data_IF_822575841005
#
_entry.id   IF_822575841005
#
_cell.length_a   1.000
_cell.length_b   1.000
_cell.length_c   1.000
_cell.angle_alpha   90.00
_cell.angle_beta   90.00
_cell.angle_gamma   90.00
#
_symmetry.space_group_name_H-M   'P 1'
#
loop_
_entity.id
_entity.type
_entity.pdbx_description
1 polymer ?
#
# COMPACT_ATOMS: atom_id res chain seq x y z
N UNK A 1 -4.77 33.00 -46.83
CA UNK A 1 -4.40 31.54 -46.82
C UNK A 1 -3.87 31.42 -45.17
N UNK A 2 -4.35 30.69 -44.76
CA UNK A 2 -3.73 30.98 -43.04
C UNK A 2 -2.93 29.54 -43.32
N UNK A 3 -1.59 29.40 -42.74
CA UNK A 3 -1.28 28.22 -42.49
C UNK A 3 -0.89 27.76 -40.92
N UNK A 4 -1.68 27.10 -40.26
CA UNK A 4 -1.35 26.38 -39.05
C UNK A 4 -0.45 25.73 -38.93
N UNK A 5 0.51 25.98 -37.54
CA UNK A 5 1.52 25.42 -37.04
C UNK A 5 1.76 24.27 -36.30
N UNK A 6 2.12 23.04 -36.87
CA UNK A 6 1.80 21.54 -36.10
C UNK A 6 2.78 21.18 -35.31
N UNK A 7 2.06 21.21 -34.05
CA UNK A 7 2.97 20.67 -32.95
C UNK A 7 3.34 20.25 -32.68
N UNK A 8 4.61 19.23 -31.93
CA UNK A 8 5.30 17.93 -32.10
C UNK A 8 4.50 16.87 -31.48
N UNK A 9 4.33 15.99 -31.89
CA UNK A 9 3.61 14.85 -30.53
C UNK A 9 4.95 14.28 -29.73
N UNK A 10 4.55 14.89 -28.57
CA UNK A 10 5.21 14.31 -27.28
C UNK A 10 5.09 12.47 -27.54
N UNK A 11 6.40 11.91 -27.78
CA UNK A 11 6.35 11.11 -27.93
C UNK A 11 6.04 9.89 -25.98
N UNK A 12 5.29 9.32 -25.50
CA UNK A 12 5.15 8.72 -24.30
C UNK A 12 6.71 7.71 -24.47
N UNK A 13 6.92 7.71 -23.30
CA UNK A 13 7.79 6.51 -22.74
C UNK A 13 7.39 5.38 -23.47
N UNK A 14 7.43 4.50 -24.12
CA UNK A 14 7.44 2.48 -24.63
C UNK A 14 7.96 2.28 -23.28
N UNK A 15 6.75 1.42 -23.02
CA UNK A 15 6.84 0.63 -21.67
C UNK A 15 8.28 0.24 -22.14
N UNK A 16 9.52 -0.51 -21.31
CA UNK A 16 10.46 -1.59 -21.68
C UNK A 16 9.62 -2.87 -21.70
N UNK A 17 8.72 -3.12 -22.98
CA UNK A 17 8.56 -4.73 -22.94
C UNK A 17 9.58 -5.37 -22.94
N UNK A 18 9.89 -6.16 -22.19
CA UNK A 18 11.12 -6.81 -21.90
C UNK A 18 11.17 -7.96 -23.07
N UNK A 19 11.73 -7.93 -23.95
CA UNK A 19 12.04 -8.96 -25.58
C UNK A 19 12.88 -9.80 -25.14
N UNK A 20 12.14 -11.05 -24.42
CA UNK A 20 12.61 -12.30 -24.59
C UNK A 20 11.29 -13.47 -24.30
N UNK A 21 10.19 -13.03 -24.30
CA UNK A 21 9.04 -13.89 -24.34
C UNK A 21 9.15 -15.16 -25.56
N UNK A 22 9.93 -15.64 -25.41
CA UNK A 22 10.79 -16.81 -26.36
C UNK A 22 11.52 -18.10 -26.26
N UNK A 23 11.95 -18.80 -24.73
CA UNK A 23 11.93 -19.66 -24.05
C UNK A 23 11.81 -19.35 -22.48
N UNK A 24 10.84 -20.61 -22.49
CA UNK A 24 10.65 -20.32 -20.38
C UNK A 24 11.65 -19.90 -20.00
N UNK A 25 12.13 -18.77 -19.39
CA UNK A 25 13.17 -18.42 -18.43
C UNK A 25 12.28 -17.88 -17.04
N UNK A 26 12.35 -17.62 -15.91
CA UNK A 26 11.66 -17.23 -14.80
C UNK A 26 11.68 -15.59 -14.69
N UNK A 27 9.97 -15.30 -14.87
CA UNK A 27 9.56 -14.32 -14.85
C UNK A 27 10.12 -12.93 -13.50
N UNK A 28 11.29 -12.30 -13.82
CA UNK A 28 11.94 -11.46 -13.06
C UNK A 28 12.24 -10.38 -12.89
N UNK A 29 12.04 -9.56 -12.44
CA UNK A 29 12.41 -7.70 -12.84
C UNK A 29 14.02 -7.95 -12.63
N UNK A 30 14.73 -8.29 -12.12
CA UNK A 30 16.17 -8.38 -12.16
C UNK A 30 17.09 -9.31 -12.52
N UNK A 31 17.09 -9.77 -13.72
CA UNK A 31 17.81 -10.81 -14.14
C UNK A 31 19.61 -11.45 -13.03
N UNK A 32 20.16 -10.22 -12.42
CA UNK A 32 21.43 -10.19 -11.85
C UNK A 32 21.12 -10.49 -10.33
N UNK A 33 19.52 -10.80 -9.74
CA UNK A 33 19.29 -11.04 -8.78
C UNK A 33 18.39 -12.75 -8.85
N UNK A 34 18.38 -13.58 -9.77
CA UNK A 34 18.09 -14.92 -9.88
C UNK A 34 19.21 -15.58 -9.20
N UNK A 35 18.08 -16.03 -7.71
CA UNK A 35 19.31 -17.49 -7.26
C UNK A 35 18.68 -18.39 -7.89
N UNK A 36 20.36 -19.29 -8.15
CA UNK A 36 20.53 -19.98 -8.29
C UNK A 36 19.94 -21.08 -7.17
N UNK A 37 20.08 -20.81 -6.12
CA UNK A 37 19.36 -21.42 -4.90
C UNK A 37 17.64 -22.07 -4.94
N UNK A 38 17.21 -20.51 -5.41
CA UNK A 38 15.70 -20.45 -5.71
C UNK A 38 15.44 -19.41 -6.64
N UNK A 39 14.84 -19.47 -7.54
CA UNK A 39 14.44 -19.15 -8.45
C UNK A 39 13.02 -18.43 -8.41
N UNK A 40 12.25 -18.96 -7.57
CA UNK A 40 10.83 -18.50 -7.68
C UNK A 40 10.68 -17.49 -6.44
N UNK A 41 11.90 -17.79 -5.62
CA UNK A 41 11.87 -16.37 -4.72
C UNK A 41 12.22 -15.21 -5.29
N UNK A 42 13.01 -15.05 -6.34
CA UNK A 42 12.75 -13.98 -7.11
C UNK A 42 11.73 -13.44 -8.16
N UNK A 43 11.03 -14.67 -8.91
CA UNK A 43 9.54 -14.25 -9.20
C UNK A 43 8.75 -13.75 -8.23
N UNK A 44 9.10 -14.32 -7.11
CA UNK A 44 7.98 -13.76 -5.84
C UNK A 44 8.23 -12.34 -5.55
N UNK A 45 9.70 -11.63 -5.76
CA UNK A 45 9.78 -10.59 -5.43
C UNK A 45 9.17 -9.56 -6.47
N UNK A 46 9.41 -10.03 -7.81
CA UNK A 46 9.00 -9.17 -8.94
C UNK A 46 7.40 -8.86 -8.84
N UNK A 47 6.56 -10.18 -8.74
CA UNK A 47 5.26 -10.04 -8.58
C UNK A 47 4.80 -9.52 -6.76
N UNK A 48 5.52 -9.60 -5.96
CA UNK A 48 5.50 -8.71 -4.99
C UNK A 48 5.38 -6.93 -5.46
N UNK A 49 6.91 -6.45 -6.38
CA UNK A 49 6.94 -5.24 -6.27
C UNK A 49 5.81 -4.28 -7.22
N UNK A 50 5.57 -5.61 -8.11
CA UNK A 50 3.97 -5.18 -9.12
C UNK A 50 2.56 -5.00 -8.81
N UNK A 51 2.70 -5.85 -7.17
CA UNK A 51 1.24 -5.92 -7.09
C UNK A 51 1.53 -4.48 -5.87
N UNK A 52 2.33 -4.80 -5.00
CA UNK A 52 2.66 -3.57 -3.98
C UNK A 52 2.33 -2.48 -4.74
N UNK A 53 2.68 -2.36 -5.94
CA UNK A 53 2.72 -0.34 -6.66
C UNK A 53 1.27 -0.63 -7.30
N UNK A 54 0.48 -1.50 -7.30
CA UNK A 54 -0.91 -1.41 -7.65
C UNK A 54 -1.61 -1.55 -6.78
N UNK A 55 -1.48 -1.88 -5.49
CA UNK A 55 -2.21 -1.88 -4.44
C UNK A 55 -2.08 -0.25 -4.18
N UNK A 56 -1.22 0.12 -3.51
CA UNK A 56 -0.70 1.54 -3.11
C UNK A 56 -1.53 2.62 -4.28
N UNK A 57 -1.89 2.50 -5.74
CA UNK A 57 -2.41 3.14 -6.01
C UNK A 57 -4.11 3.20 -6.13
N UNK A 58 -4.02 2.07 -6.03
CA UNK A 58 -5.74 1.52 -5.45
C UNK A 58 -6.21 1.78 -4.39
N UNK A 59 -5.34 1.87 -3.25
CA UNK A 59 -5.85 2.10 -1.86
C UNK A 59 -5.76 3.53 -1.85
N UNK A 60 -5.21 4.68 -2.28
CA UNK A 60 -4.93 6.22 -2.43
C UNK A 60 -6.48 7.07 -3.57
N UNK A 61 -6.57 5.84 -4.25
CA UNK A 61 -7.83 5.92 -5.45
C UNK A 61 -9.32 6.14 -4.78
N UNK A 62 -9.05 5.22 -4.17
CA UNK A 62 -10.46 4.62 -3.19
C UNK A 62 -10.72 5.68 -2.09
N UNK A 63 -9.37 6.13 -1.62
CA UNK A 63 -9.69 7.10 -0.73
C UNK A 63 -10.20 8.35 -1.41
N UNK A 64 -9.79 9.03 -2.40
CA UNK A 64 -9.87 10.26 -3.26
C UNK A 64 -11.42 9.64 -3.52
N UNK A 65 -11.53 8.47 -4.14
CA UNK A 65 -13.28 8.19 -4.83
C UNK A 65 -14.19 8.80 -3.34
N UNK A 66 -13.37 8.66 -1.98
CA UNK A 66 -14.30 8.40 -1.07
C UNK A 66 -14.43 10.03 -0.26
N UNK A 67 -14.07 10.93 -0.98
CA UNK A 67 -13.93 12.20 -1.41
C UNK A 67 -12.70 13.11 -0.26
N UNK A 68 -11.90 12.31 0.20
CA UNK A 68 -10.48 12.57 0.48
C UNK A 68 -9.30 12.76 -0.01
N UNK A 69 -8.88 13.54 -0.91
CA UNK A 69 -7.65 14.02 -1.55
C UNK A 69 -6.66 14.19 -1.23
N UNK A 70 -5.45 14.40 -1.94
CA UNK A 70 -4.19 14.64 -1.90
C UNK A 70 -3.86 13.28 -0.56
N UNK A 71 -4.29 12.35 0.12
CA UNK A 71 -3.55 11.21 0.97
C UNK A 71 -2.82 11.12 -0.30
N UNK A 72 -1.15 10.41 0.86
CA UNK A 72 -0.52 9.28 0.60
C UNK A 72 -1.00 7.62 1.10
N UNK A 73 -0.26 7.29 0.12
CA UNK A 73 -0.78 5.51 1.06
C UNK A 73 -0.34 5.62 2.03
N UNK A 74 0.29 6.20 2.88
CA UNK A 74 0.57 5.94 4.13
C UNK A 74 -0.37 6.68 5.11
N UNK A 75 -0.92 7.72 4.55
CA UNK A 75 -1.72 8.82 5.11
C UNK A 75 -3.00 7.87 5.56
N UNK A 76 -3.84 7.09 4.11
CA UNK A 76 -4.67 5.95 4.14
C UNK A 76 -4.59 4.76 5.44
N UNK A 77 -3.42 4.44 5.36
CA UNK A 77 -3.20 3.29 6.31
C UNK A 77 -3.09 3.64 7.33
N UNK A 78 -3.05 4.92 7.97
CA UNK A 78 -3.06 5.54 9.09
C UNK A 78 -4.45 6.26 9.19
N UNK A 79 -5.09 6.47 8.39
CA UNK A 79 -6.36 6.92 9.25
C UNK A 79 -7.13 5.61 9.69
N UNK A 80 -7.01 4.75 8.44
CA UNK A 80 -7.89 3.42 8.98
C UNK A 80 -7.57 2.35 10.07
N UNK A 81 -6.31 2.67 10.38
CA UNK A 81 -5.55 2.09 11.66
C UNK A 81 -6.15 2.31 12.87
N UNK A 82 -6.07 4.20 12.50
CA UNK A 82 -6.45 5.19 13.94
C UNK A 82 -8.37 4.75 13.83
N UNK A 83 -8.89 4.67 12.93
CA UNK A 83 -10.13 4.20 13.10
C UNK A 83 -10.82 2.98 13.75
N UNK A 84 -9.83 1.93 13.70
CA UNK A 84 -10.13 0.62 14.16
C UNK A 84 -10.72 -0.07 15.45
N UNK A 85 -11.34 -0.11 15.51
CA UNK A 85 -12.71 -0.60 16.91
C UNK A 85 -12.36 0.71 18.06
N UNK A 86 -12.63 1.75 17.17
CA UNK A 86 -13.20 3.21 17.85
C UNK A 86 -12.41 3.50 19.02
N UNK A 87 -11.00 2.90 19.14
CA UNK A 87 -10.27 3.31 20.52
C UNK A 87 -9.21 3.90 20.44
N UNK A 88 -8.68 4.91 20.97
CA UNK A 88 -7.61 5.85 21.02
C UNK A 88 -5.98 5.24 20.75
N UNK A 89 -5.22 5.50 19.85
CA UNK A 89 -4.07 4.79 20.28
C UNK A 89 -2.90 5.67 20.31
N UNK A 90 -1.46 5.06 20.52
CA UNK A 90 -0.54 5.79 20.36
C UNK A 90 0.55 5.24 19.07
N UNK A 91 0.74 6.18 19.14
CA UNK A 91 1.93 6.53 17.88
C UNK A 91 2.74 5.52 17.99
N UNK A 92 3.54 4.77 18.95
CA UNK A 92 4.28 3.87 18.74
C UNK A 92 3.61 2.36 18.21
N UNK A 93 2.27 1.91 18.86
CA UNK A 93 1.03 1.06 18.58
C UNK A 93 1.12 0.92 17.13
N UNK A 94 0.52 2.70 16.24
CA UNK A 94 0.28 2.64 15.10
C UNK A 94 1.90 2.36 14.24
N UNK A 95 2.69 3.03 14.75
CA UNK A 95 4.40 2.61 13.59
C UNK A 95 4.49 0.53 14.15
N UNK A 96 4.17 0.60 15.04
CA UNK A 96 4.55 -1.45 14.93
C UNK A 96 2.92 -1.90 14.44
N UNK A 97 1.79 -1.58 14.86
CA UNK A 97 0.60 -2.60 14.00
C UNK A 97 0.86 -2.53 12.44
N UNK A 98 1.46 -0.83 11.83
CA UNK A 98 1.51 -1.15 10.42
C UNK A 98 3.22 -1.49 9.88
N UNK A 99 4.24 -1.97 10.93
CA UNK A 99 5.43 -1.87 10.53
C UNK A 99 6.41 -0.76 9.97
N UNK A 100 6.07 0.85 10.36
CA UNK A 100 6.92 1.53 9.76
C UNK A 100 7.82 1.62 11.10
N UNK A 101 9.03 1.29 10.80
CA UNK A 101 10.42 2.10 11.76
C UNK A 101 10.14 3.39 12.10
N UNK A 102 10.69 4.39 10.75
CA UNK A 102 10.80 5.57 10.81
C UNK A 102 8.98 6.27 11.38
N UNK A 103 9.20 6.57 12.64
CA UNK A 103 8.32 7.23 13.48
C UNK A 103 7.87 8.48 12.72
N UNK A 104 9.03 9.22 12.17
CA UNK A 104 8.78 10.64 11.62
C UNK A 104 7.41 10.43 10.64
N UNK A 105 7.54 9.65 9.90
CA UNK A 105 6.95 9.35 8.44
C UNK A 105 5.46 9.29 9.64
N UNK A 106 5.05 8.33 10.31
CA UNK A 106 3.77 8.57 11.11
C UNK A 106 3.85 9.93 11.33
N UNK A 107 4.03 10.63 12.14
CA UNK A 107 3.57 11.79 12.93
C UNK A 107 3.75 12.62 11.66
N UNK A 108 3.84 12.89 11.00
CA UNK A 108 3.63 13.60 9.64
C UNK A 108 2.63 13.24 9.06
N UNK A 109 2.13 12.14 8.73
CA UNK A 109 0.61 11.83 8.63
C UNK A 109 -0.13 12.33 9.35
N UNK A 110 -0.31 12.03 10.76
CA UNK A 110 -1.15 11.91 11.93
C UNK A 110 -1.06 13.96 11.63
N UNK A 111 0.15 14.44 11.80
CA UNK A 111 -0.69 15.82 11.26
C UNK A 111 -1.13 16.23 10.53
N UNK A 112 -0.92 15.73 9.26
CA UNK A 112 -1.88 15.98 7.99
C UNK A 112 -3.09 15.63 7.87
N UNK A 113 -3.22 14.71 8.28
CA UNK A 113 -4.85 13.69 9.00
C UNK A 113 -5.75 14.93 9.88
N UNK A 114 -4.72 15.22 10.81
CA UNK A 114 -5.29 16.10 12.21
C UNK A 114 -5.79 17.52 11.09
N UNK A 115 -5.12 17.90 10.73
CA UNK A 115 -5.04 19.25 9.91
C UNK A 115 -6.04 19.13 8.62
N UNK A 116 -6.49 18.06 8.31
CA UNK A 116 -7.21 18.18 7.59
C UNK A 116 -9.21 17.40 8.43
N UNK A 117 -8.97 17.45 9.63
CA UNK A 117 -10.16 17.02 10.41
C UNK A 117 -10.41 15.48 10.37
N UNK A 118 -9.49 14.52 9.69
CA UNK A 118 -9.85 13.34 9.79
C UNK A 118 -9.51 12.51 11.12
N UNK A 119 -8.59 13.13 11.96
CA UNK A 119 -8.02 12.34 13.43
C UNK A 119 -7.77 13.64 14.09
N UNK A 120 -8.23 13.28 15.47
CA UNK A 120 -7.94 14.18 16.44
C UNK A 120 -6.55 13.28 17.49
N UNK A 121 -5.84 14.39 18.00
CA UNK A 121 -4.99 14.25 19.32
C UNK A 121 -5.26 14.61 20.20
N UNK A 122 -5.70 13.43 21.63
CA UNK A 122 -5.88 13.75 22.88
C UNK A 122 -4.70 13.87 23.56
N UNK A 123 -4.15 14.61 24.27
CA UNK A 123 -3.11 14.25 25.24
C UNK A 123 -3.33 13.46 26.56
N UNK A 124 -2.75 12.57 26.56
CA UNK A 124 -3.07 11.78 28.28
C UNK A 124 -2.09 11.96 28.82
N UNK A 125 -2.07 13.02 29.62
CA UNK A 125 -0.61 13.06 30.55
C UNK A 125 0.30 13.68 30.09
N UNK A 126 1.66 12.43 29.74
CA UNK A 126 2.66 12.80 29.06
C UNK A 126 3.17 12.00 27.69
N UNK A 127 2.01 11.21 27.16
CA UNK A 127 1.64 11.14 25.79
C UNK A 127 0.58 11.51 25.48
N UNK A 128 -0.19 11.75 23.73
CA UNK A 128 -0.59 11.82 23.13
C UNK A 128 -1.25 10.25 22.25
N UNK A 129 -2.55 10.64 22.40
CA UNK A 129 -3.29 9.44 22.05
C UNK A 129 -4.49 10.06 20.31
N UNK A 130 -4.62 8.94 19.66
CA UNK A 130 -5.02 9.54 18.53
C UNK A 130 -6.19 8.64 18.49
N UNK A 131 -7.70 9.35 18.02
CA UNK A 131 -8.69 9.05 17.66
C UNK A 131 -9.06 9.75 16.04
N UNK A 132 -10.32 8.85 15.54
CA UNK A 132 -11.09 9.49 14.58
C UNK A 132 -11.74 10.58 14.73
N UNK A 133 -12.29 11.13 14.06
CA UNK A 133 -13.17 12.37 14.00
C UNK A 133 -14.41 11.39 13.38
N UNK A 134 -15.27 12.46 14.07
CA UNK A 134 -16.84 11.87 13.04
C UNK A 134 -16.58 12.06 11.32
N UNK A 135 -15.45 12.76 10.97
CA UNK A 135 -15.72 13.31 9.64
C UNK A 135 -14.30 12.03 9.20
N UNK A 136 -13.85 11.79 9.26
CA UNK A 136 -12.86 10.87 9.38
C UNK A 136 -13.57 8.64 9.71
N UNK A 137 -14.48 8.75 10.52
CA UNK A 137 -15.08 7.53 10.43
C UNK A 137 -16.07 7.62 9.01
N UNK A 138 -16.55 8.47 8.40
CA UNK A 138 -17.56 9.11 7.31
C UNK A 138 -17.02 8.53 6.70
N UNK A 139 -15.37 9.36 6.12
CA UNK A 139 -14.74 8.82 4.89
C UNK A 139 -14.30 7.66 4.93
N UNK A 140 -14.15 6.47 6.17
CA UNK A 140 -13.78 5.44 6.38
C UNK A 140 -14.86 4.31 5.74
N UNK A 141 -15.69 4.53 6.26
CA UNK A 141 -17.09 4.13 5.83
C UNK A 141 -17.77 4.27 4.53
N UNK A 142 -17.35 5.71 3.43
CA UNK A 142 -17.46 5.82 2.49
C UNK A 142 -16.57 4.69 1.52
N UNK A 143 -14.83 4.87 2.10
CA UNK A 143 -13.78 4.01 1.58
C UNK A 143 -14.53 2.49 1.32
N UNK A 144 -15.17 2.30 2.60
CA UNK A 144 -15.22 0.86 2.21
C UNK A 144 -16.73 0.63 1.21
N UNK A 145 -17.62 1.39 1.06
CA UNK A 145 -18.53 1.33 0.20
C UNK A 145 -18.32 0.99 -0.69
N UNK A 146 -17.02 1.82 -1.31
CA UNK A 146 -16.31 1.71 -3.28
C UNK A 146 -15.39 0.63 -2.42
N UNK A 147 -14.67 0.21 -1.81
CA UNK A 147 -14.13 -1.11 -2.19
C UNK A 147 -15.17 -2.38 -2.28
N UNK A 148 -16.62 -2.03 -1.76
CA UNK A 148 -17.38 -3.03 -1.85
C UNK A 148 -17.70 -3.05 -3.68
N UNK A 149 -18.02 -2.03 -3.47
CA UNK A 149 -18.81 -2.21 -5.47
C UNK A 149 -17.27 -2.02 -6.16
N UNK A 150 -16.08 -1.73 -6.14
CA UNK A 150 -15.22 -1.61 -7.22
C UNK A 150 -14.47 -2.76 -7.16
N UNK A 151 -14.22 -3.71 -6.04
CA UNK A 151 -12.94 -4.49 -5.99
C UNK A 151 -13.83 -5.72 -5.68
N UNK A 152 -14.92 -6.26 -3.92
CA UNK A 152 -15.22 -6.94 -3.41
C UNK A 152 -16.44 -7.70 -4.16
N UNK A 153 -17.21 -7.16 -4.53
CA UNK A 153 -18.42 -7.57 -5.77
C UNK A 153 -17.64 -8.35 -6.73
N UNK A 154 -16.10 -8.30 -7.16
CA UNK A 154 -15.97 -8.98 -8.27
C UNK A 154 -15.32 -10.50 -7.82
N UNK A 155 -15.31 -10.65 -6.33
CA UNK A 155 -14.98 -12.08 -6.12
C UNK A 155 -15.63 -12.57 -5.48
N UNK A 156 -16.06 -14.00 -5.49
CA UNK A 156 -17.00 -14.48 -5.58
C UNK A 156 -17.12 -14.97 -3.93
N UNK A 157 -18.22 -14.71 -2.87
CA UNK A 157 -18.05 -15.06 -1.55
C UNK A 157 -18.14 -16.54 -0.85
N UNK A 158 -18.05 -17.09 -1.83
CA UNK A 158 -17.66 -18.85 -1.80
C UNK A 158 -17.22 -19.62 -2.59
N UNK A 159 -15.98 -18.54 -3.11
CA UNK A 159 -15.38 -19.29 -4.44
C UNK A 159 -13.92 -19.50 -4.03
N UNK A 160 -12.98 -20.51 -4.85
CA UNK A 160 -11.72 -20.94 -4.65
C UNK A 160 -10.67 -19.79 -4.11
N UNK A 161 -11.32 -18.95 -4.94
CA UNK A 161 -10.45 -17.62 -5.40
C UNK A 161 -10.16 -17.18 -3.39
N UNK A 162 -11.13 -16.75 -2.80
CA UNK A 162 -11.33 -16.83 -1.36
C UNK A 162 -9.94 -17.02 -0.33
N UNK A 163 -10.19 -18.03 -0.62
CA UNK A 163 -9.14 -19.55 -0.20
C UNK A 163 -7.79 -19.68 -0.54
N UNK A 164 -7.57 -19.28 -1.74
CA UNK A 164 -6.34 -18.65 -2.52
C UNK A 164 -5.21 -17.93 -1.63
N UNK A 165 -6.38 -16.57 -1.63
CA UNK A 165 -6.32 -14.95 -1.36
C UNK A 165 -5.78 -15.34 -0.30
N UNK A 166 -6.46 -16.01 1.11
CA UNK A 166 -6.22 -16.38 2.25
C UNK A 166 -5.08 -16.95 2.51
N UNK A 167 -4.61 -18.13 1.91
CA UNK A 167 -3.17 -18.61 1.74
C UNK A 167 -2.13 -17.71 1.48
N UNK A 168 -1.83 -16.80 0.58
CA UNK A 168 -1.24 -16.22 0.07
C UNK A 168 -1.05 -15.30 1.32
N UNK A 169 -1.84 -14.54 2.03
CA UNK A 169 -1.67 -13.81 2.55
C UNK A 169 -0.86 -14.58 4.27
N UNK A 170 -1.10 -16.05 4.22
CA UNK A 170 -0.29 -16.51 5.39
C UNK A 170 1.16 -16.81 4.79
N UNK A 171 0.88 -17.02 3.59
CA UNK A 171 2.31 -16.70 3.15
C UNK A 171 3.37 -15.74 3.06
N UNK A 172 2.46 -14.80 2.89
CA UNK A 172 3.62 -13.33 2.61
C UNK A 172 3.85 -12.88 4.00
N UNK A 173 2.77 -13.34 4.99
CA UNK A 173 3.44 -13.26 6.67
C UNK A 173 4.65 -13.42 7.27
N UNK A 174 4.88 -14.86 6.84
CA UNK A 174 6.01 -15.59 6.79
C UNK A 174 7.22 -15.15 6.02
N UNK A 175 6.88 -14.45 4.74
CA UNK A 175 8.01 -13.65 4.04
C UNK A 175 8.24 -12.56 5.05
N UNK A 176 7.56 -12.31 5.31
CA UNK A 176 7.56 -10.49 5.56
C UNK A 176 8.50 -11.02 7.19
N UNK A 177 8.90 -11.64 8.07
CA UNK A 177 9.44 -12.05 9.25
C UNK A 177 11.20 -12.45 8.60
N UNK A 178 10.94 -13.60 7.45
CA UNK A 178 11.83 -13.57 6.58
C UNK A 178 13.10 -12.36 6.07
N UNK A 179 12.22 -11.60 5.70
CA UNK A 179 12.53 -10.37 4.98
C UNK A 179 13.19 -9.54 6.23
N UNK A 180 12.57 -9.04 7.65
CA UNK A 180 13.35 -8.26 8.90
C UNK A 180 14.51 -8.91 9.18
N UNK A 181 14.00 -10.03 9.14
CA UNK A 181 15.29 -10.79 9.89
C UNK A 181 16.79 -10.70 8.95
N UNK A 182 16.60 -11.01 7.50
CA UNK A 182 17.26 -11.04 6.50
C UNK A 182 18.21 -9.19 6.59
N UNK A 183 17.30 -8.38 6.38
CA UNK A 183 17.27 -6.95 6.94
C UNK A 183 18.32 -6.11 7.83
N UNK A 184 18.18 -7.44 8.95
CA UNK A 184 19.17 -7.19 10.26
C UNK A 184 20.36 -7.64 10.12
N UNK A 185 20.25 -9.11 9.16
CA UNK A 185 21.52 -9.69 9.22
C UNK A 185 22.50 -8.48 8.21
N UNK A 186 22.16 -8.31 7.31
CA UNK A 186 22.14 -7.37 6.32
C UNK A 186 22.97 -5.76 6.77
N UNK A 187 22.84 -4.94 7.79
CA UNK A 187 22.97 -4.52 8.45
C UNK A 187 24.19 -4.59 9.29
N UNK A 188 24.54 -5.83 9.51
CA UNK A 188 25.39 -6.30 10.64
C UNK A 188 26.94 -6.88 9.55
N UNK A 189 26.83 -6.88 8.64
CA UNK A 189 27.62 -6.90 7.26
C UNK A 189 28.63 -6.04 6.98
#
# INVERSE_FOLDING_TARGET
MSKSPTTPKADLPQSAVNEDAGKGGPIVSSSHLVSARSPELSEFEFALNTAYNAYNRWCVRCMAAAGVRDLTFLDVLVVHHVNHRGRAKRLADICFVLNVEDTHLVTYSLKKLQGMDLVEGTRNGKEVTYTTTEAGEKACARYREIREQCLTSNISPSGEENAEIGELARLLRVLTGLYEQAARSATSL
#
